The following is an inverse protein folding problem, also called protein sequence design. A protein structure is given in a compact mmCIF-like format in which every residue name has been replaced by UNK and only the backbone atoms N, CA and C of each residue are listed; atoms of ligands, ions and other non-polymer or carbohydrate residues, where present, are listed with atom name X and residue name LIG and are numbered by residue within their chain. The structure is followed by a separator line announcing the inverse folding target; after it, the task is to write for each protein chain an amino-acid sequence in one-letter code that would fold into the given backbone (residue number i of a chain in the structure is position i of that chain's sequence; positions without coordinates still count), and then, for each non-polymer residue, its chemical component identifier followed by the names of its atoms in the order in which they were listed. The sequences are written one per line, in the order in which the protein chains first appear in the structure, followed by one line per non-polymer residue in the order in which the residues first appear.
data_IF_972995615534
#
_entry.id   IF_972995615534
#
_cell.length_a   1.000
_cell.length_b   1.000
_cell.length_c   1.000
_cell.angle_alpha   90.00
_cell.angle_beta   90.00
_cell.angle_gamma   90.00
#
_symmetry.space_group_name_H-M   'P 1'
#
loop_
_entity.id
_entity.type
_entity.pdbx_description
1 polymer ?
#
# COMPACT_ATOMS: atom_id res chain seq x y z
N UNK A 1 45.51 -6.41 -15.99
CA UNK A 1 44.16 -6.40 -14.93
C UNK A 1 43.25 -6.14 -15.75
N UNK A 2 41.92 -7.14 -15.69
CA UNK A 2 40.66 -7.09 -16.02
C UNK A 2 40.25 -5.70 -15.02
N UNK A 3 39.47 -4.85 -15.54
CA UNK A 3 39.14 -3.81 -14.40
C UNK A 3 37.65 -4.44 -13.93
N UNK A 4 37.80 -4.83 -12.65
CA UNK A 4 36.61 -5.34 -11.78
C UNK A 4 35.72 -4.20 -12.06
N UNK A 5 34.30 -4.92 -12.95
CA UNK A 5 33.16 -3.92 -13.17
C UNK A 5 33.04 -3.38 -11.64
N UNK A 6 32.94 -2.41 -11.67
CA UNK A 6 32.33 -1.61 -9.91
C UNK A 6 30.94 -2.06 -10.29
N UNK A 7 30.31 -2.26 -11.58
CA UNK A 7 29.01 -2.23 -11.66
C UNK A 7 27.96 -2.97 -10.11
N UNK A 8 29.09 -3.82 -9.39
CA UNK A 8 28.41 -4.52 -8.36
C UNK A 8 28.45 -3.97 -7.07
N UNK A 9 29.35 -2.91 -6.72
CA UNK A 9 29.60 -2.86 -5.47
C UNK A 9 28.07 -2.22 -4.90
N UNK A 10 27.55 -1.59 -5.67
CA UNK A 10 26.25 -0.61 -5.21
C UNK A 10 24.87 -1.68 -5.39
N UNK A 11 25.09 -2.52 -5.34
CA UNK A 11 23.91 -3.66 -5.73
C UNK A 11 23.81 -4.73 -4.85
N UNK A 12 24.64 -4.98 -4.22
CA UNK A 12 24.82 -5.90 -3.62
C UNK A 12 25.06 -5.36 -1.54
N UNK A 13 24.04 -5.24 -0.72
CA UNK A 13 24.37 -4.46 0.52
C UNK A 13 24.51 -5.59 1.76
N UNK A 14 24.66 -6.85 1.38
CA UNK A 14 25.03 -8.11 2.39
C UNK A 14 25.75 -9.07 1.85
N UNK A 15 26.32 -9.74 2.82
CA UNK A 15 27.37 -10.75 2.89
C UNK A 15 26.63 -11.96 1.74
N UNK A 16 25.63 -12.31 1.19
CA UNK A 16 24.79 -13.00 0.77
C UNK A 16 24.55 -12.58 -0.33
N UNK A 17 24.45 -11.34 -1.15
CA UNK A 17 24.73 -10.55 -2.28
C UNK A 17 25.70 -10.68 -2.86
N UNK A 18 27.14 -10.67 -1.93
CA UNK A 18 28.16 -10.75 -2.49
C UNK A 18 28.50 -12.04 -3.05
N UNK A 19 28.40 -12.63 -2.18
CA UNK A 19 28.46 -14.22 -2.63
C UNK A 19 27.95 -15.19 -4.22
N UNK A 20 26.81 -14.30 -3.76
CA UNK A 20 25.93 -14.31 -5.28
C UNK A 20 26.17 -13.69 -6.39
N UNK A 21 27.28 -12.61 -6.47
CA UNK A 21 28.17 -11.81 -7.13
C UNK A 21 29.10 -12.91 -7.47
N UNK A 22 30.14 -13.48 -6.55
CA UNK A 22 31.26 -13.88 -6.93
C UNK A 22 30.39 -15.54 -7.85
N UNK A 23 29.40 -16.29 -7.23
CA UNK A 23 28.95 -16.85 -7.87
C UNK A 23 28.66 -17.08 -9.60
N UNK A 24 28.03 -15.58 -9.60
CA UNK A 24 28.01 -15.39 -11.03
C UNK A 24 28.74 -15.28 -11.80
N UNK A 25 29.61 -14.70 -11.53
CA UNK A 25 31.12 -14.64 -12.15
C UNK A 25 32.59 -15.85 -12.31
N UNK A 26 32.13 -16.58 -11.57
CA UNK A 26 32.51 -17.86 -10.86
C UNK A 26 31.90 -19.39 -11.25
N UNK A 27 31.57 -20.21 -10.25
CA UNK A 27 31.10 -21.37 -11.13
C UNK A 27 29.64 -21.14 -11.74
N UNK A 28 28.66 -20.48 -11.60
CA UNK A 28 27.27 -20.06 -12.04
C UNK A 28 27.90 -19.19 -13.30
N UNK A 29 29.25 -18.63 -13.61
CA UNK A 29 29.36 -18.03 -14.71
C UNK A 29 28.49 -18.17 -16.49
N UNK A 30 28.23 -19.55 -16.52
CA UNK A 30 27.70 -20.24 -17.79
C UNK A 30 25.64 -19.75 -17.24
N UNK A 31 25.13 -19.43 -16.02
CA UNK A 31 24.55 -19.36 -15.98
C UNK A 31 23.22 -17.84 -16.03
N UNK A 32 22.40 -18.13 -16.65
CA UNK A 32 21.54 -16.62 -16.47
C UNK A 32 21.33 -15.79 -15.55
N UNK A 33 21.78 -15.03 -14.86
CA UNK A 33 22.19 -14.11 -13.56
C UNK A 33 20.78 -13.27 -13.98
N UNK A 34 19.49 -13.78 -12.38
CA UNK A 34 18.12 -12.76 -12.65
C UNK A 34 17.68 -13.29 -14.03
N UNK A 35 17.24 -13.93 -14.46
CA UNK A 35 17.27 -14.02 -16.04
C UNK A 35 15.29 -13.36 -16.40
N UNK A 36 14.73 -13.52 -15.10
CA UNK A 36 13.03 -13.13 -15.28
C UNK A 36 12.78 -12.89 -14.31
N UNK A 37 11.27 -11.80 -14.25
CA UNK A 37 10.60 -12.13 -12.78
C UNK A 37 9.32 -12.71 -13.17
N UNK A 38 9.46 -13.60 -12.42
CA UNK A 38 8.34 -14.63 -12.15
C UNK A 38 6.96 -14.00 -11.35
N UNK A 39 6.10 -13.80 -11.59
CA UNK A 39 4.79 -13.33 -11.39
C UNK A 39 3.96 -14.18 -10.23
N UNK A 40 4.04 -13.83 -9.05
CA UNK A 40 3.01 -14.78 -8.02
C UNK A 40 2.38 -14.11 -7.31
N UNK A 41 1.23 -14.34 -6.77
CA UNK A 41 0.09 -13.78 -5.91
C UNK A 41 -0.15 -14.76 -4.79
N UNK A 42 -0.12 -13.72 -3.69
CA UNK A 42 -0.29 -14.09 -2.34
C UNK A 42 -1.67 -13.58 -1.60
N UNK A 43 -2.57 -14.73 -1.00
CA UNK A 43 -3.95 -14.29 -0.69
C UNK A 43 -3.81 -13.39 0.58
N UNK A 44 -4.33 -12.60 1.00
CA UNK A 44 -4.54 -11.78 1.64
C UNK A 44 -5.70 -11.90 1.99
N UNK A 45 -5.96 -11.65 3.49
CA UNK A 45 -7.41 -11.31 4.38
C UNK A 45 -7.56 -10.09 4.77
N UNK A 46 -8.93 -9.74 4.64
CA UNK A 46 -9.22 -8.38 5.36
C UNK A 46 -10.49 -8.67 6.36
N UNK A 47 -10.17 -7.93 7.27
CA UNK A 47 -11.35 -8.06 8.56
C UNK A 47 -12.07 -6.73 8.67
N UNK A 48 -12.94 -6.61 8.70
CA UNK A 48 -13.77 -5.12 8.37
C UNK A 48 -13.81 -4.89 10.10
N UNK A 49 -14.27 -3.70 10.38
CA UNK A 49 -14.33 -3.36 11.82
C UNK A 49 -15.55 -4.12 12.55
N UNK A 50 -16.40 -3.09 11.33
CA UNK A 50 -18.03 -3.12 12.09
C UNK A 50 -18.42 -3.83 10.85
N UNK A 51 -19.94 -4.12 10.65
CA UNK A 51 -20.82 -4.30 9.55
C UNK A 51 -22.71 -4.34 9.64
N UNK A 52 -23.06 -3.45 9.15
CA UNK A 52 -24.50 -3.55 9.28
C UNK A 52 -24.78 -3.54 7.82
N UNK A 53 -25.86 -4.91 7.97
CA UNK A 53 -26.08 -5.03 6.70
C UNK A 53 -25.56 -5.42 5.41
N UNK A 54 -25.29 -4.61 4.42
CA UNK A 54 -24.52 -4.84 3.30
C UNK A 54 -23.68 -3.74 3.41
N UNK A 55 -23.36 -3.31 4.70
CA UNK A 55 -22.29 -2.27 4.63
C UNK A 55 -21.30 -2.64 5.84
N UNK A 56 -19.85 -2.86 5.25
CA UNK A 56 -18.72 -2.81 5.85
C UNK A 56 -18.21 -1.30 6.16
N UNK A 57 -17.61 -1.25 7.66
CA UNK A 57 -17.19 0.29 8.49
C UNK A 57 -15.77 -0.17 8.63
N UNK A 58 -15.09 0.36 8.46
CA UNK A 58 -13.47 0.64 8.90
C UNK A 58 -13.69 2.26 9.57
N UNK A 59 -13.61 1.69 11.23
CA UNK A 59 -12.96 2.98 12.00
C UNK A 59 -11.22 2.90 12.01
N UNK A 60 -11.01 4.21 11.52
CA UNK A 60 -9.80 5.16 11.55
C UNK A 60 -9.27 6.52 12.12
N UNK A 61 -8.34 6.13 12.99
CA UNK A 61 -7.99 7.19 13.22
C UNK A 61 -7.26 7.74 12.16
N UNK A 62 -6.36 7.82 11.59
CA UNK A 62 -4.99 7.96 10.41
C UNK A 62 -4.44 6.06 10.14
N UNK A 63 -4.42 7.29 8.96
CA UNK A 63 -3.75 6.09 7.86
C UNK A 63 -1.82 6.28 8.34
N UNK A 64 -1.57 5.07 8.60
CA UNK A 64 -0.14 5.49 8.97
C UNK A 64 0.70 5.49 7.88
N UNK A 65 0.76 5.29 6.70
CA UNK A 65 1.56 4.74 5.17
C UNK A 65 0.26 4.94 3.98
N UNK A 66 1.25 5.24 2.77
CA UNK A 66 0.26 5.35 1.26
C UNK A 66 -0.38 3.60 0.93
N UNK A 67 0.72 2.70 1.26
CA UNK A 67 0.59 1.16 1.25
C UNK A 67 -1.01 0.79 1.65
N UNK A 68 -0.81 1.43 2.96
CA UNK A 68 -2.24 1.08 3.88
C UNK A 68 -3.76 1.98 3.40
N UNK A 69 -3.29 2.89 3.05
CA UNK A 69 -4.47 3.54 1.76
C UNK A 69 -4.86 2.89 0.54
N UNK A 70 -3.60 3.00 0.23
CA UNK A 70 -4.24 1.95 -1.28
C UNK A 70 -4.84 0.56 -0.95
N UNK A 71 -4.70 -0.13 0.53
CA UNK A 71 -5.09 -1.64 0.00
C UNK A 71 -6.63 -1.45 0.15
N UNK A 72 -7.29 -0.23 0.58
CA UNK A 72 -8.74 -0.70 0.95
C UNK A 72 -8.97 -0.42 -0.98
N UNK A 73 -8.36 0.22 -1.97
CA UNK A 73 -8.85 0.39 -3.26
C UNK A 73 -9.17 -1.44 -3.41
N UNK A 74 -8.20 -1.90 -3.32
CA UNK A 74 -7.68 -3.51 -4.09
C UNK A 74 -8.97 -4.33 -3.22
N UNK A 75 -9.23 -3.59 -1.52
CA UNK A 75 -10.13 -4.62 -1.16
C UNK A 75 -11.83 -4.27 -1.30
N UNK A 76 -12.28 -2.75 -1.56
CA UNK A 76 -13.72 -2.74 -2.43
C UNK A 76 -13.86 -3.65 -3.73
N UNK A 77 -13.00 -3.68 -4.59
CA UNK A 77 -12.65 -4.60 -5.96
C UNK A 77 -13.06 -5.89 -5.40
N UNK A 78 -13.41 -6.41 -4.46
CA UNK A 78 -13.29 -7.82 -3.91
C UNK A 78 -15.11 -7.95 -3.17
N UNK A 79 -15.46 -6.73 -2.99
CA UNK A 79 -16.70 -7.02 -2.88
C UNK A 79 -17.52 -7.38 -3.46
N UNK A 80 -18.98 -7.40 -2.69
CA UNK A 80 -20.28 -7.78 -3.85
C UNK A 80 -20.70 -6.47 -4.11
N UNK A 81 -21.25 -6.84 -5.24
CA UNK A 81 -21.81 -5.74 -6.68
C UNK A 81 -22.73 -4.81 -5.12
N UNK A 82 -23.47 -5.87 -4.40
CA UNK A 82 -24.53 -5.21 -3.54
C UNK A 82 -23.64 -4.80 -2.10
N UNK A 83 -22.45 -5.04 -2.03
CA UNK A 83 -21.22 -4.40 -0.75
C UNK A 83 -21.29 -3.04 -0.75
N UNK A 84 -20.52 -2.58 0.38
CA UNK A 84 -20.22 -1.03 0.16
C UNK A 84 -19.40 -1.35 1.48
N UNK A 85 -17.70 -0.68 1.02
CA UNK A 85 -17.01 -0.27 2.80
C UNK A 85 -17.29 1.33 2.83
N UNK A 86 -17.09 1.76 3.96
CA UNK A 86 -17.65 2.57 4.42
C UNK A 86 -16.01 3.18 5.44
N UNK A 87 -15.99 4.64 5.47
CA UNK A 87 -14.54 4.93 6.83
C UNK A 87 -15.46 5.50 7.59
N UNK A 88 -15.25 5.43 8.69
CA UNK A 88 -15.64 6.35 10.15
C UNK A 88 -14.18 6.87 10.36
N UNK A 89 -14.13 8.04 10.26
CA UNK A 89 -12.97 8.73 10.42
C UNK A 89 -12.98 9.70 12.40
N UNK A 90 -11.90 9.55 12.81
CA UNK A 90 -12.06 10.22 13.70
C UNK A 90 -11.69 11.74 13.54
N UNK A 91 -10.76 11.95 12.87
CA UNK A 91 -10.28 13.02 12.28
C UNK A 91 -10.38 13.24 11.11
N UNK A 92 -11.29 13.59 9.93
CA UNK A 92 -11.23 13.41 8.85
C UNK A 92 -10.18 14.46 8.15
N UNK A 93 -10.00 15.60 8.89
CA UNK A 93 -9.79 17.09 8.17
C UNK A 93 -7.57 16.52 8.65
N UNK A 94 -7.40 15.49 8.99
CA UNK A 94 -5.93 15.00 9.39
C UNK A 94 -5.36 14.93 7.91
N UNK A 95 -4.17 15.26 7.68
CA UNK A 95 -3.61 14.70 6.61
C UNK A 95 -3.40 13.43 6.56
N UNK A 96 -2.68 13.38 4.96
CA UNK A 96 -2.69 11.69 4.74
C UNK A 96 -1.23 11.90 4.44
N UNK A 97 -0.82 10.05 4.78
CA UNK A 97 0.60 10.06 4.64
C UNK A 97 1.62 10.66 3.60
N UNK A 98 2.36 11.36 3.69
CA UNK A 98 3.02 11.87 2.64
C UNK A 98 2.45 12.65 1.60
N UNK A 99 1.41 13.14 2.15
CA UNK A 99 0.61 14.48 1.31
C UNK A 99 1.30 15.44 1.10
N UNK A 100 1.73 15.91 -0.09
CA UNK A 100 2.81 17.36 -0.64
C UNK A 100 2.00 18.59 0.09
N UNK A 101 2.52 19.28 0.58
CA UNK A 101 2.12 20.62 0.51
C UNK A 101 1.38 21.37 -0.71
N UNK A 102 -0.02 21.75 -0.49
CA UNK A 102 -0.39 22.73 -1.60
C UNK A 102 0.18 24.21 -1.57
N UNK A 103 -0.19 24.91 -2.52
CA UNK A 103 0.37 26.16 -2.80
C UNK A 103 -0.38 27.07 -1.46
N UNK A 104 -1.56 27.01 -1.21
CA UNK A 104 -2.28 27.29 -0.53
C UNK A 104 -1.88 26.90 1.75
N UNK A 105 -0.78 26.04 1.23
CA UNK A 105 -0.01 25.57 2.40
C UNK A 105 -0.98 24.45 3.09
N UNK A 106 -2.12 23.85 2.66
CA UNK A 106 -2.69 22.95 3.15
C UNK A 106 -2.41 21.77 2.47
N UNK A 107 -2.53 19.95 2.87
CA UNK A 107 -2.31 18.86 2.79
C UNK A 107 -3.58 18.18 2.35
N UNK A 108 -3.65 16.94 1.37
CA UNK A 108 -4.85 16.18 1.06
C UNK A 108 -5.19 15.41 2.11
N UNK A 109 -6.37 15.66 3.12
CA UNK A 109 -6.95 14.88 3.87
C UNK A 109 -7.24 13.71 3.94
N UNK A 110 -7.61 13.25 4.88
CA UNK A 110 -8.33 11.69 4.77
C UNK A 110 -9.70 11.65 4.64
N UNK A 111 -10.83 12.86 4.47
CA UNK A 111 -12.05 13.29 3.71
C UNK A 111 -11.61 13.38 2.77
N UNK A 112 -10.67 14.01 1.86
CA UNK A 112 -10.35 14.19 0.72
C UNK A 112 -10.51 13.06 -0.36
N UNK A 113 -9.41 12.11 0.34
CA UNK A 113 -8.64 11.19 0.10
C UNK A 113 -10.04 10.00 -0.25
N UNK A 114 -10.67 9.79 0.97
CA UNK A 114 -12.19 9.02 0.53
C UNK A 114 -12.97 9.14 -0.51
N UNK A 115 -13.01 11.12 -0.29
CA UNK A 115 -13.91 11.44 -1.73
C UNK A 115 -13.65 11.30 -3.50
N UNK A 116 -12.32 11.44 -3.45
CA UNK A 116 -11.07 11.42 -4.47
C UNK A 116 -11.22 9.95 -4.77
N UNK A 117 -11.48 8.75 -4.12
CA UNK A 117 -11.82 7.30 -4.33
C UNK A 117 -12.94 6.77 -3.99
N UNK A 118 -14.14 8.09 -4.16
CA UNK A 118 -15.12 7.64 -4.30
C UNK A 118 -16.24 6.12 -2.82
N UNK A 119 -15.28 6.52 -1.90
CA UNK A 119 -15.61 6.00 -0.52
C UNK A 119 -16.35 7.18 0.62
N UNK A 120 -17.79 6.70 0.53
CA UNK A 120 -18.17 7.69 2.00
C UNK A 120 -17.65 7.76 3.05
N UNK A 121 -17.86 8.45 3.81
CA UNK A 121 -17.29 8.60 4.76
C UNK A 121 -18.09 9.49 6.12
N UNK A 122 -17.81 9.13 7.34
CA UNK A 122 -18.49 9.00 8.91
C UNK A 122 -17.59 9.76 9.43
N UNK A 123 -18.22 10.04 10.29
CA UNK A 123 -17.55 10.85 11.83
C UNK A 123 -18.71 10.16 12.90
N UNK A 124 -18.17 10.21 14.39
CA UNK A 124 -19.46 9.14 15.34
C UNK A 124 -20.34 10.45 15.02
N UNK A 125 -20.56 11.09 14.65
CA UNK A 125 -21.84 12.01 15.07
C UNK A 125 -22.59 11.77 13.79
N UNK A 126 -21.98 11.80 12.33
CA UNK A 126 -22.89 10.86 10.78
C UNK A 126 -23.09 9.99 10.86
N UNK A 127 -22.14 9.06 11.25
CA UNK A 127 -22.55 7.43 10.89
C UNK A 127 -23.98 7.01 11.54
N UNK A 128 -24.45 7.73 12.23
CA UNK A 128 -25.51 7.58 12.78
C UNK A 128 -27.12 7.54 11.77
N UNK A 129 -26.68 8.06 10.53
CA UNK A 129 -27.42 7.94 9.10
C UNK A 129 -27.50 6.89 8.56
N UNK A 130 -26.64 5.82 8.80
CA UNK A 130 -26.96 4.45 8.26
C UNK A 130 -27.09 3.21 9.24
N UNK A 131 -26.58 3.78 10.71
CA UNK A 131 -27.72 2.92 11.43
C UNK A 131 -28.93 2.37 11.56
#
# INVERSE_FOLDING_TARGET
MARRNNRWKGKYRSADSKWEGELAEGVLRKCEHHPTKIPYVVEHHYTPDFKIKDIYIEAKGRFMDSTEAAKYIWIRKRLKKNEELVFLFMKPNCAMPHAKKRKDGTRRTHAEWAEKNDFRWFTEETIKEIL
#
